data_IF_508131506198
#
_entry.id   IF_508131506198
#
_cell.length_a   1.000
_cell.length_b   1.000
_cell.length_c   1.000
_cell.angle_alpha   90.00
_cell.angle_beta   90.00
_cell.angle_gamma   90.00
#
_symmetry.space_group_name_H-M   'P 1'
#
loop_
_entity.id
_entity.type
_entity.pdbx_description
1 polymer ?
#
# COMPACT_ATOMS: atom_id res chain seq x y z
N UNK A 1 -46.82 32.60 26.31
CA UNK A 1 -47.50 31.21 26.34
C UNK A 1 -45.77 30.80 27.14
N UNK A 2 -45.74 30.12 27.88
CA UNK A 2 -44.65 29.14 28.60
C UNK A 2 -43.24 29.43 28.63
N UNK A 3 -42.74 29.97 29.40
CA UNK A 3 -42.35 29.24 30.80
C UNK A 3 -41.02 28.55 30.58
N UNK A 4 -40.31 29.57 31.80
CA UNK A 4 -38.80 29.10 32.20
C UNK A 4 -38.65 27.84 32.93
N UNK A 5 -37.97 27.60 33.36
CA UNK A 5 -37.22 26.79 34.59
C UNK A 5 -35.96 26.66 34.87
N UNK A 6 -35.83 27.26 35.66
CA UNK A 6 -35.07 27.30 36.51
C UNK A 6 -34.87 26.27 38.02
N UNK A 7 -34.12 25.46 39.06
CA UNK A 7 -33.37 24.80 39.72
C UNK A 7 -33.82 24.73 41.02
N UNK A 8 -34.14 23.80 41.80
CA UNK A 8 -32.88 23.66 42.86
C UNK A 8 -34.07 23.30 43.76
N UNK A 9 -32.76 21.73 44.71
CA UNK A 9 -32.48 21.24 45.78
C UNK A 9 -33.37 20.99 46.78
N UNK A 10 -33.86 20.33 47.28
CA UNK A 10 -34.05 19.88 48.95
C UNK A 10 -34.31 18.56 49.86
N UNK A 11 -33.70 18.24 50.81
CA UNK A 11 -33.61 17.72 51.79
C UNK A 11 -34.57 16.23 51.98
N UNK A 12 -33.71 14.96 51.91
CA UNK A 12 -34.06 14.24 53.02
C UNK A 12 -33.24 14.10 54.21
N UNK A 13 -34.22 13.36 55.16
CA UNK A 13 -34.07 13.10 56.78
C UNK A 13 -35.24 12.33 57.48
N UNK A 14 -35.02 10.96 57.58
CA UNK A 14 -35.33 9.99 59.07
C UNK A 14 -34.67 9.01 58.76
N UNK A 15 -34.10 9.37 60.36
CA UNK A 15 -33.46 8.10 60.67
C UNK A 15 -34.11 6.80 61.38
N UNK A 16 -33.71 5.80 62.02
CA UNK A 16 -33.76 4.90 63.10
C UNK A 16 -33.56 3.31 62.07
N UNK A 17 -33.40 1.93 62.70
CA UNK A 17 -32.09 1.83 63.59
C UNK A 17 -32.17 0.01 63.67
N UNK A 18 -30.79 -0.28 63.76
CA UNK A 18 -30.73 -1.38 64.28
C UNK A 18 -30.30 -3.00 63.14
N UNK A 19 -29.30 -3.76 63.90
CA UNK A 19 -29.41 -4.85 63.11
C UNK A 19 -27.98 -5.43 62.39
N UNK A 20 -27.32 -6.23 63.81
CA UNK A 20 -26.19 -7.08 64.00
C UNK A 20 -25.95 -7.54 62.84
N UNK A 21 -24.56 -7.71 62.48
CA UNK A 21 -23.53 -9.14 62.20
C UNK A 21 -24.01 -9.70 60.76
N UNK A 22 -23.76 -9.35 59.65
CA UNK A 22 -21.87 -11.04 59.24
C UNK A 22 -21.12 -10.63 58.50
N UNK A 23 -19.84 -10.48 58.90
CA UNK A 23 -19.03 -10.47 57.48
C UNK A 23 -19.04 -11.15 56.12
N UNK A 24 -19.26 -10.77 55.20
CA UNK A 24 -19.26 -10.91 54.13
C UNK A 24 -17.99 -10.75 53.10
N UNK A 25 -16.87 -11.47 53.06
CA UNK A 25 -16.06 -10.70 52.10
C UNK A 25 -16.24 -10.81 50.54
N UNK A 26 -17.00 -9.72 50.10
CA UNK A 26 -16.70 -10.04 48.29
C UNK A 26 -15.70 -8.51 47.96
N UNK A 27 -14.23 -9.07 47.72
CA UNK A 27 -13.40 -8.93 47.08
C UNK A 27 -13.92 -8.34 45.66
N UNK A 28 -14.16 -7.12 45.61
CA UNK A 28 -14.45 -6.21 44.05
C UNK A 28 -13.06 -6.33 43.48
N UNK A 29 -12.53 -7.49 42.91
CA UNK A 29 -11.51 -7.12 41.84
C UNK A 29 -11.67 -5.70 40.69
N UNK A 30 -11.08 -5.24 40.85
CA UNK A 30 -10.98 -3.71 40.05
C UNK A 30 -10.44 -4.25 39.03
N UNK A 31 -11.09 -4.45 38.22
CA UNK A 31 -10.63 -5.18 36.36
C UNK A 31 -9.56 -3.67 36.11
N UNK A 32 -8.33 -3.84 36.40
CA UNK A 32 -7.60 -2.63 35.74
C UNK A 32 -7.20 -2.68 34.54
N UNK A 33 -7.64 -2.14 33.64
CA UNK A 33 -7.40 -2.15 32.04
C UNK A 33 -6.20 -1.28 32.14
N UNK A 34 -5.26 -2.49 31.79
CA UNK A 34 -4.34 -2.80 31.04
C UNK A 34 -3.94 -1.43 29.78
N UNK A 35 -3.61 -0.38 29.74
CA UNK A 35 -2.92 0.72 28.82
C UNK A 35 -2.47 -0.41 28.34
N UNK A 36 -2.30 -1.03 27.14
CA UNK A 36 -1.77 -1.40 26.29
C UNK A 36 -0.13 -0.30 25.60
N UNK A 37 0.97 -0.90 26.28
CA UNK A 37 1.97 0.23 26.20
C UNK A 37 1.81 -0.15 24.54
N UNK A 38 2.07 0.97 23.46
CA UNK A 38 1.91 0.89 22.58
C UNK A 38 3.50 0.07 21.89
N UNK A 39 3.55 -0.45 20.75
CA UNK A 39 4.68 -1.29 20.76
C UNK A 39 6.19 -0.41 19.99
N UNK A 40 7.44 -0.66 20.99
CA UNK A 40 8.23 0.19 20.65
C UNK A 40 8.32 0.67 19.08
N UNK A 41 8.36 1.49 18.36
CA UNK A 41 8.40 1.61 16.89
C UNK A 41 9.55 0.76 16.70
N UNK A 42 9.90 0.39 15.37
CA UNK A 42 10.94 -0.38 14.91
C UNK A 42 11.74 0.46 14.54
N UNK A 43 13.12 -0.21 15.46
CA UNK A 43 13.97 0.59 15.06
C UNK A 43 14.45 1.82 13.18
N UNK A 44 14.57 2.86 13.12
CA UNK A 44 14.29 3.55 12.28
C UNK A 44 15.75 2.63 11.21
N UNK A 45 15.32 2.34 9.94
CA UNK A 45 16.23 1.72 9.14
C UNK A 45 16.97 2.30 8.52
N UNK A 46 18.18 1.62 8.18
CA UNK A 46 19.52 2.18 7.59
C UNK A 46 18.73 3.16 6.42
N UNK A 47 19.65 4.36 6.92
CA UNK A 47 19.51 5.21 5.73
C UNK A 47 19.95 4.84 4.25
N UNK A 48 19.69 4.42 3.44
CA UNK A 48 20.49 3.86 2.26
C UNK A 48 21.03 5.09 1.38
N UNK A 49 21.89 5.19 0.54
CA UNK A 49 22.73 5.99 -0.38
C UNK A 49 22.39 4.87 -1.49
N UNK A 50 22.96 6.05 -2.95
CA UNK A 50 23.17 5.00 -4.31
C UNK A 50 24.15 4.19 -3.90
N UNK A 51 25.64 4.35 -3.51
CA UNK A 51 26.72 3.52 -3.18
C UNK A 51 26.24 1.84 -2.12
N UNK A 52 25.45 2.57 -1.67
CA UNK A 52 25.23 1.25 -0.10
C UNK A 52 23.83 0.27 -0.85
N UNK A 53 22.26 0.88 -1.41
CA UNK A 53 21.68 0.30 -1.92
C UNK A 53 21.57 -1.21 -2.76
N UNK A 54 22.72 -1.34 -3.93
CA UNK A 54 22.50 -2.29 -4.12
C UNK A 54 22.91 -3.32 -3.09
N UNK A 55 24.18 -3.34 -2.44
CA UNK A 55 24.41 -4.93 -1.89
C UNK A 55 23.63 -4.76 -0.25
N UNK A 56 23.18 -3.60 0.37
CA UNK A 56 22.52 -3.73 1.50
C UNK A 56 20.99 -4.65 0.95
N UNK A 57 20.34 -3.99 -0.36
CA UNK A 57 19.00 -4.84 -0.60
C UNK A 57 19.48 -6.52 -1.45
N UNK A 58 20.27 -6.62 -1.43
CA UNK A 58 21.09 -8.15 -2.03
C UNK A 58 21.09 -9.25 -0.69
N UNK A 59 21.78 -8.37 0.26
CA UNK A 59 21.79 -9.37 1.27
C UNK A 59 20.46 -9.50 2.40
N UNK A 60 19.40 -8.50 2.06
CA UNK A 60 18.27 -8.97 2.43
C UNK A 60 17.63 -9.82 1.64
N UNK A 61 17.80 -9.55 0.09
CA UNK A 61 17.08 -10.53 -0.70
C UNK A 61 17.53 -12.04 -0.81
N UNK A 62 18.34 -11.75 0.13
CA UNK A 62 19.16 -13.70 -0.20
C UNK A 62 18.99 -13.86 1.39
N UNK A 63 18.98 -13.35 2.28
CA UNK A 63 18.07 -13.80 3.69
C UNK A 63 17.01 -14.56 3.73
N UNK A 64 15.95 -13.39 2.92
CA UNK A 64 14.91 -14.42 2.30
C UNK A 64 14.28 -14.57 1.02
N UNK A 65 14.69 -15.78 1.26
CA UNK A 65 14.67 -15.97 -0.94
C UNK A 65 12.77 -16.16 -1.15
N UNK A 66 12.05 -15.99 -0.36
CA UNK A 66 10.40 -16.88 -1.12
C UNK A 66 9.95 -15.33 -1.02
N UNK A 67 8.57 -15.54 -1.92
CA UNK A 67 7.99 -14.55 -2.14
C UNK A 67 7.25 -13.91 -0.66
N UNK A 68 7.13 -12.42 -0.94
CA UNK A 68 6.40 -12.18 0.47
C UNK A 68 5.20 -11.49 -0.20
N UNK A 69 4.53 -11.94 1.25
CA UNK A 69 3.04 -11.11 1.38
C UNK A 69 2.65 -10.22 1.99
N UNK A 70 1.81 -9.09 1.41
CA UNK A 70 1.80 -7.68 1.78
C UNK A 70 -0.14 -7.32 1.88
N UNK A 71 -0.27 -6.65 2.76
CA UNK A 71 -1.72 -6.28 2.76
C UNK A 71 -1.18 -4.74 3.44
N UNK A 72 -2.25 -4.33 2.21
CA UNK A 72 -2.34 -2.74 1.94
C UNK A 72 -3.73 -2.20 2.30
N UNK A 73 -4.07 -1.87 3.68
CA UNK A 73 -5.28 -1.49 4.02
C UNK A 73 -5.51 -0.26 3.79
N UNK A 74 -6.77 0.09 3.16
CA UNK A 74 -7.34 1.52 2.93
C UNK A 74 -8.59 2.04 3.08
N UNK A 75 -9.04 2.77 3.36
CA UNK A 75 -10.48 3.52 3.59
C UNK A 75 -11.69 2.61 2.90
N UNK A 76 -11.23 1.81 1.48
CA UNK A 76 -12.05 1.67 0.31
C UNK A 76 -12.01 0.21 0.58
N UNK A 77 -11.19 -0.22 1.65
CA UNK A 77 -11.08 -1.96 1.79
C UNK A 77 -9.28 -2.20 1.92
N UNK A 78 -9.56 -3.74 1.58
CA UNK A 78 -7.94 -4.28 1.45
C UNK A 78 -7.40 -4.67 0.24
N UNK A 79 -6.07 -4.72 0.03
CA UNK A 79 -5.80 -5.02 -1.17
C UNK A 79 -4.37 -6.18 -0.97
N UNK A 80 -4.60 -7.53 -0.82
CA UNK A 80 -3.61 -7.98 -0.22
C UNK A 80 -2.70 -8.60 -2.02
N UNK A 81 -1.12 -8.61 -1.77
CA UNK A 81 -0.36 -8.40 -2.76
C UNK A 81 0.79 -9.41 -2.80
N UNK A 82 1.23 -10.57 -3.42
CA UNK A 82 2.38 -10.86 -3.52
C UNK A 82 3.41 -10.12 -4.47
N UNK A 83 4.86 -10.20 -3.43
CA UNK A 83 5.92 -9.91 -4.10
C UNK A 83 6.72 -10.90 -4.25
N UNK A 84 7.10 -11.17 -5.82
CA UNK A 84 8.02 -11.90 -6.37
C UNK A 84 9.79 -11.96 -6.00
N UNK A 85 9.63 -13.00 -5.50
CA UNK A 85 11.79 -13.52 -5.11
C UNK A 85 12.18 -13.01 -6.39
N UNK A 86 11.66 -13.42 -7.72
CA UNK A 86 12.83 -12.89 -8.78
C UNK A 86 13.29 -11.71 -8.94
N UNK A 87 12.54 -10.42 -8.25
CA UNK A 87 12.66 -9.07 -8.19
C UNK A 87 12.85 -8.68 -6.68
N UNK A 88 14.41 -9.41 -6.10
CA UNK A 88 14.78 -10.03 -5.09
C UNK A 88 15.00 -8.11 -4.44
N UNK A 89 15.69 -7.10 -5.44
CA UNK A 89 16.16 -5.61 -5.23
C UNK A 89 15.03 -5.22 -4.57
N UNK A 90 13.86 -5.21 -5.27
CA UNK A 90 12.73 -4.06 -5.33
C UNK A 90 11.24 -4.72 -4.27
N UNK A 91 11.35 -6.13 -3.70
CA UNK A 91 11.03 -6.63 -2.86
C UNK A 91 12.03 -6.59 -1.62
N UNK A 92 12.88 -6.69 -1.36
CA UNK A 92 13.58 -5.69 -0.42
C UNK A 92 13.26 -4.75 -0.04
N UNK A 93 13.29 -4.00 -0.59
CA UNK A 93 13.04 -2.17 -0.66
C UNK A 93 11.82 -1.99 -0.38
N UNK A 94 10.95 -2.80 -0.50
CA UNK A 94 9.48 -2.35 -0.42
C UNK A 94 9.04 -3.19 0.95
N UNK A 95 9.76 -4.42 1.15
CA UNK A 95 9.26 -5.17 2.75
C UNK A 95 10.19 -3.90 4.02
N UNK A 96 11.75 -3.58 3.56
CA UNK A 96 12.16 -2.57 4.58
C UNK A 96 11.13 -1.36 4.75
N UNK A 97 10.80 -1.02 3.61
CA UNK A 97 9.75 0.86 3.87
C UNK A 97 8.32 0.42 4.19
N UNK A 98 7.61 -0.45 4.04
CA UNK A 98 6.59 -1.32 5.02
C UNK A 98 7.16 -1.43 6.16
N UNK A 99 7.73 -2.07 7.15
CA UNK A 99 7.91 -2.64 8.40
C UNK A 99 8.62 -1.11 8.73
N UNK A 100 9.39 -0.04 8.15
CA UNK A 100 9.52 1.18 8.55
C UNK A 100 8.61 1.93 8.94
N UNK A 101 7.43 1.65 8.27
CA UNK A 101 5.73 2.40 8.22
C UNK A 101 6.08 3.76 7.35
N UNK A 102 6.94 3.98 6.59
CA UNK A 102 7.02 4.90 5.52
C UNK A 102 6.01 5.02 4.37
N UNK A 103 4.89 3.72 4.06
CA UNK A 103 3.78 3.65 3.12
C UNK A 103 2.51 4.00 3.90
N UNK A 104 2.67 3.69 5.49
CA UNK A 104 1.59 4.31 6.16
C UNK A 104 1.16 5.47 6.15
N UNK A 105 2.45 6.61 5.56
CA UNK A 105 2.04 7.87 5.53
C UNK A 105 2.17 8.41 4.16
N UNK A 106 1.80 7.74 3.22
CA UNK A 106 1.91 7.92 2.08
C UNK A 106 0.00 7.86 1.27
N UNK A 107 0.29 7.94 -0.12
CA UNK A 107 -1.82 8.26 -0.27
C UNK A 107 -1.33 7.70 -2.18
N UNK A 108 -2.27 7.20 -2.43
CA UNK A 108 -2.62 7.14 -3.94
C UNK A 108 -2.44 8.54 -4.89
N UNK A 109 -1.51 8.80 -4.70
CA UNK A 109 -1.23 10.16 -5.40
C UNK A 109 -1.81 10.67 -6.95
N UNK A 110 -1.70 9.53 -7.66
CA UNK A 110 -2.30 9.65 -9.39
C UNK A 110 -2.95 8.03 -9.58
N UNK A 111 -4.63 8.43 -9.78
CA UNK A 111 -5.26 7.80 -10.26
C UNK A 111 -5.44 7.85 -11.77
N UNK A 112 -5.16 6.90 -12.44
CA UNK A 112 -6.27 6.84 -13.89
C UNK A 112 -6.82 5.88 -14.24
N UNK A 113 -7.89 5.64 -14.81
CA UNK A 113 -9.25 4.98 -14.27
C UNK A 113 -8.44 3.96 -16.37
N UNK A 114 -8.80 2.95 -16.12
CA UNK A 114 -8.32 2.09 -17.07
C UNK A 114 -6.79 2.00 -17.34
N UNK A 115 -6.12 2.31 -16.25
CA UNK A 115 -4.79 2.47 -16.35
C UNK A 115 -4.42 1.84 -15.06
N UNK A 116 -3.99 2.85 -14.18
CA UNK A 116 -3.53 2.25 -12.90
C UNK A 116 -3.58 3.44 -11.48
N UNK A 117 -3.70 2.79 -10.83
CA UNK A 117 -3.65 3.76 -9.23
C UNK A 117 -1.66 3.44 -8.88
N UNK A 118 -1.68 4.75 -8.62
CA UNK A 118 0.11 5.11 -8.26
C UNK A 118 -0.04 5.65 -7.13
N UNK A 119 1.11 5.00 -6.07
CA UNK A 119 1.21 5.18 -4.87
C UNK A 119 2.55 5.28 -4.16
N UNK A 120 2.92 5.54 -3.02
CA UNK A 120 4.39 5.79 -2.27
C UNK A 120 4.39 7.31 -2.23
N UNK A 121 4.14 8.27 -2.51
CA UNK A 121 4.03 9.61 -1.64
C UNK A 121 3.13 10.41 -1.26
N UNK A 122 3.49 12.04 -0.16
CA UNK A 122 2.28 12.63 -0.04
C UNK A 122 2.77 13.92 0.17
N UNK A 123 2.34 14.94 0.10
CA UNK A 123 3.03 15.99 0.31
C UNK A 123 2.93 16.21 2.25
N UNK A 124 2.61 15.92 2.90
CA UNK A 124 2.81 15.32 4.61
C UNK A 124 4.05 14.61 4.50
N UNK A 125 4.55 13.80 4.28
CA UNK A 125 5.44 12.69 4.33
C UNK A 125 6.84 13.37 4.53
N UNK A 126 7.48 13.04 5.74
CA UNK A 126 8.48 13.86 6.70
C UNK A 126 9.59 12.96 6.62
N UNK A 127 9.09 11.36 6.56
CA UNK A 127 10.70 9.91 6.63
C UNK A 127 11.75 10.25 6.26
N UNK A 128 12.42 10.15 6.73
CA UNK A 128 13.90 10.31 5.83
C UNK A 128 14.08 9.16 5.38
N UNK A 129 14.33 8.19 3.98
CA UNK A 129 14.45 7.19 3.70
C UNK A 129 16.03 6.91 3.02
N UNK A 130 16.64 7.49 2.53
CA UNK A 130 17.49 7.85 1.53
C UNK A 130 16.98 8.45 0.42
N UNK A 131 18.03 9.19 -0.18
CA UNK A 131 18.34 8.85 -1.96
C UNK A 131 19.08 8.44 -2.51
N UNK A 132 18.48 7.56 -3.52
CA UNK A 132 18.30 6.25 -4.40
C UNK A 132 17.76 5.85 -5.50
N UNK A 133 17.84 5.46 -6.54
CA UNK A 133 17.41 4.47 -7.06
C UNK A 133 17.61 3.12 -7.27
N UNK A 134 16.90 1.90 -7.66
CA UNK A 134 17.03 0.60 -7.71
C UNK A 134 17.07 0.35 -9.52
N UNK A 135 18.22 -0.25 -9.59
CA UNK A 135 18.63 -0.97 -10.90
C UNK A 135 17.04 -1.71 -11.19
N UNK A 136 17.14 -1.92 -13.13
CA UNK A 136 15.38 -2.58 -13.12
C UNK A 136 15.82 -3.98 -13.20
N UNK A 137 14.73 -4.64 -12.47
CA UNK A 137 14.53 -5.86 -12.76
C UNK A 137 13.59 -6.72 -13.42
N UNK A 138 13.50 -6.09 -14.87
CA UNK A 138 12.66 -6.56 -15.65
C UNK A 138 12.79 -7.63 -16.59
N UNK A 139 11.74 -8.85 -16.28
CA UNK A 139 11.54 -10.26 -16.79
C UNK A 139 10.41 -9.79 -17.47
N UNK A 140 10.64 -10.85 -18.44
CA UNK A 140 9.72 -11.22 -19.54
C UNK A 140 8.33 -11.75 -19.56
N UNK A 141 8.59 -12.65 -18.16
CA UNK A 141 7.51 -13.61 -17.65
C UNK A 141 6.86 -12.62 -16.87
N UNK A 142 6.89 -11.33 -16.14
CA UNK A 142 6.21 -10.38 -15.38
C UNK A 142 5.56 -9.48 -16.09
N UNK A 143 4.78 -9.32 -16.58
CA UNK A 143 3.63 -8.26 -17.52
C UNK A 143 3.03 -7.59 -16.89
N UNK A 144 2.67 -6.53 -17.32
CA UNK A 144 1.85 -5.34 -17.05
C UNK A 144 0.33 -5.61 -17.12
N UNK A 145 -0.33 -7.19 -16.90
CA UNK A 145 -1.57 -7.66 -16.67
C UNK A 145 -2.04 -6.90 -15.48
N UNK A 146 -3.67 -6.75 -15.83
CA UNK A 146 -4.31 -6.61 -14.58
C UNK A 146 -4.13 -6.89 -13.04
N UNK A 147 -3.81 -6.11 -12.12
CA UNK A 147 -3.17 -6.71 -10.86
C UNK A 147 -2.02 -6.78 -10.93
N UNK A 148 -1.09 -6.08 -11.65
CA UNK A 148 0.52 -6.66 -11.71
C UNK A 148 0.51 -5.04 -10.85
N UNK A 149 1.63 -5.47 -10.01
CA UNK A 149 2.02 -4.27 -9.33
C UNK A 149 3.65 -3.93 -9.67
N UNK A 150 3.40 -2.66 -9.95
CA UNK A 150 5.39 -1.99 -10.85
C UNK A 150 5.49 -0.96 -9.85
N UNK A 151 6.82 -1.04 -9.88
CA UNK A 151 8.02 0.27 -9.85
C UNK A 151 8.04 1.59 -10.79
N UNK A 152 7.74 2.87 -10.72
CA UNK A 152 7.65 3.95 -11.20
C UNK A 152 9.24 4.44 -11.53
N UNK A 153 8.98 4.91 -12.83
CA UNK A 153 10.42 5.95 -13.02
C UNK A 153 10.21 6.64 -13.83
N UNK A 154 11.19 7.49 -14.39
CA UNK A 154 11.17 8.28 -15.40
C UNK A 154 11.47 7.44 -16.89
N UNK A 155 11.07 8.62 -17.87
CA UNK A 155 10.84 7.71 -19.11
C UNK A 155 12.96 7.79 -19.78
N UNK A 156 12.55 7.04 -20.69
CA UNK A 156 14.29 6.45 -21.01
C UNK A 156 15.19 7.63 -21.60
N UNK A 157 14.61 8.63 -22.11
CA UNK A 157 15.16 10.10 -22.50
C UNK A 157 16.34 10.73 -21.24
N UNK A 158 15.12 10.77 -20.18
CA UNK A 158 15.66 11.32 -18.97
C UNK A 158 16.25 10.33 -18.02
N UNK A 159 16.18 9.11 -17.70
CA UNK A 159 16.36 7.82 -17.38
C UNK A 159 16.72 6.49 -18.27
N UNK A 160 17.80 6.77 -19.66
CA UNK A 160 18.43 5.25 -19.99
C UNK A 160 18.61 4.32 -19.39
N UNK A 161 19.02 3.98 -18.42
CA UNK A 161 19.49 2.97 -17.17
C UNK A 161 17.95 2.23 -16.48
N UNK A 162 16.52 2.84 -16.64
CA UNK A 162 15.61 2.52 -16.35
C UNK A 162 15.15 2.48 -15.10
N UNK A 163 16.13 3.01 -13.78
CA UNK A 163 16.36 2.88 -12.88
C UNK A 163 15.02 3.23 -11.83
N UNK A 164 14.60 2.50 -11.11
CA UNK A 164 13.07 2.33 -10.70
C UNK A 164 13.06 3.58 -9.65
N UNK A 165 12.14 4.70 -9.00
CA UNK A 165 12.11 5.08 -8.21
C UNK A 165 11.91 4.21 -6.47
N UNK A 166 12.55 4.59 -5.47
CA UNK A 166 13.20 4.20 -4.48
C UNK A 166 11.62 3.64 -3.45
N UNK A 167 10.87 4.33 -4.08
CA UNK A 167 9.04 5.21 -3.13
C UNK A 167 7.63 4.58 -3.92
N UNK A 168 7.99 4.92 -5.15
CA UNK A 168 6.74 4.79 -5.95
C UNK A 168 6.18 3.79 -7.07
N UNK A 169 5.45 3.20 -6.59
CA UNK A 169 4.62 2.12 -6.97
C UNK A 169 3.49 2.41 -7.52
N UNK A 170 2.85 1.31 -8.47
CA UNK A 170 1.64 1.44 -8.82
C UNK A 170 1.33 0.01 -8.97
N UNK A 171 -0.32 0.11 -8.83
CA UNK A 171 -1.13 -1.49 -8.81
C UNK A 171 -1.50 -1.24 -10.45
N UNK A 172 -1.80 -1.91 -11.32
CA UNK A 172 -2.45 -2.01 -12.64
C UNK A 172 -4.34 -2.22 -12.60
N UNK A 173 -4.88 -1.22 -12.64
CA UNK A 173 -6.03 -1.86 -12.90
C UNK A 173 -6.16 -1.92 -14.39
N UNK A 174 -6.10 -1.10 -15.42
CA UNK A 174 -5.83 -1.72 -16.63
C UNK A 174 -7.17 -1.91 -17.49
N UNK A 175 -7.67 -2.11 -18.78
CA UNK A 175 -8.63 -2.74 -18.92
C UNK A 175 -8.37 -3.72 -20.34
N UNK A 176 -9.33 -4.48 -20.60
CA UNK A 176 -9.27 -5.20 -21.93
C UNK A 176 -9.55 -4.65 -22.91
N UNK A 177 -7.91 -5.22 -24.02
CA UNK A 177 -7.36 -4.70 -24.83
C UNK A 177 -8.18 -5.57 -25.98
N UNK A 178 -9.04 -5.02 -26.85
CA UNK A 178 -9.42 -5.89 -28.13
C UNK A 178 -8.06 -5.64 -29.01
N UNK A 179 -8.19 -7.11 -30.47
CA UNK A 179 -7.39 -7.08 -31.14
C UNK A 179 -6.42 -5.92 -31.66
N UNK A 180 -7.42 -5.05 -32.00
CA UNK A 180 -6.94 -3.39 -32.80
C UNK A 180 -6.11 -2.86 -31.98
N UNK A 181 -6.65 -2.69 -30.41
CA UNK A 181 -5.63 -2.13 -29.43
C UNK A 181 -4.28 -2.72 -29.25
N UNK A 182 -4.38 -4.03 -29.17
CA UNK A 182 -3.63 -4.86 -29.08
C UNK A 182 -2.43 -4.86 -30.16
N UNK A 183 -2.80 -4.93 -31.06
CA UNK A 183 -1.82 -4.97 -32.21
C UNK A 183 -1.07 -3.44 -32.61
N UNK A 184 -1.40 -2.02 -32.40
CA UNK A 184 -1.56 -0.92 -32.03
C UNK A 184 -0.12 -0.93 -30.89
N UNK A 185 -0.60 -1.18 -29.43
CA UNK A 185 0.43 -1.27 -29.05
C UNK A 185 1.40 -2.20 -29.08
N UNK A 186 1.49 -3.56 -29.23
CA UNK A 186 2.77 -4.10 -29.99
C UNK A 186 3.27 -3.39 -31.03
N UNK A 187 3.17 -2.98 -32.17
CA UNK A 187 3.73 -2.09 -33.01
C UNK A 187 4.50 -0.64 -32.41
N UNK A 188 3.80 -0.07 -31.83
CA UNK A 188 4.44 1.35 -31.40
C UNK A 188 5.41 0.99 -30.26
N UNK A 189 5.27 -0.01 -29.68
CA UNK A 189 6.35 0.09 -27.99
C UNK A 189 7.04 -1.69 -28.41
N UNK A 190 6.84 -1.89 -29.85
CA UNK A 190 7.96 -3.07 -30.34
C UNK A 190 7.79 -3.84 -29.25
N UNK A 191 6.71 -4.73 -29.02
CA UNK A 191 5.78 -5.78 -27.68
C UNK A 191 6.79 -7.29 -28.56
N UNK A 192 7.72 -7.67 -27.90
CA UNK A 192 7.30 -9.27 -28.05
C UNK A 192 6.65 -10.02 -27.16
N UNK A 193 5.23 -9.87 -27.45
CA UNK A 193 4.59 -10.64 -26.48
C UNK A 193 4.00 -12.18 -27.02
N UNK A 194 4.16 -13.13 -26.00
CA UNK A 194 3.81 -14.71 -26.04
C UNK A 194 2.51 -14.60 -26.65
N UNK A 195 1.97 -15.49 -26.61
CA UNK A 195 0.86 -15.73 -27.06
C UNK A 195 -0.38 -15.83 -26.08
N UNK A 196 0.17 -16.44 -24.48
CA UNK A 196 -0.63 -16.25 -23.00
C UNK A 196 -0.53 -14.48 -22.86
N UNK A 197 0.03 -14.20 -22.47
CA UNK A 197 0.39 -12.81 -23.16
C UNK A 197 -0.18 -12.08 -23.58
N UNK A 198 -0.67 -12.23 -24.96
CA UNK A 198 -1.81 -11.34 -25.56
C UNK A 198 -3.31 -12.06 -25.55
N UNK A 199 -3.60 -13.31 -25.15
CA UNK A 199 -4.11 -13.65 -24.19
C UNK A 199 -4.90 -12.80 -22.73
N UNK A 200 -4.12 -12.97 -22.53
CA UNK A 200 -4.37 -12.05 -20.76
C UNK A 200 -4.61 -10.83 -21.00
N UNK A 201 -3.92 -10.01 -22.11
CA UNK A 201 -4.48 -8.66 -22.36
C UNK A 201 -5.73 -8.30 -22.67
N UNK A 202 -6.11 -9.62 -23.41
CA UNK A 202 -7.48 -9.48 -24.07
C UNK A 202 -9.07 -9.71 -22.84
N UNK A 203 -8.49 -10.57 -22.32
CA UNK A 203 -9.53 -11.40 -21.34
C UNK A 203 -9.72 -10.68 -20.22
N UNK A 204 -8.37 -10.51 -19.57
CA UNK A 204 -8.17 -9.97 -17.98
C UNK A 204 -7.50 -8.37 -18.02
N UNK A 205 -6.92 -8.09 -18.93
CA UNK A 205 -6.92 -6.69 -19.34
C UNK A 205 -5.37 -6.03 -18.87
N UNK A 206 -4.72 -5.36 -18.70
CA UNK A 206 -3.95 -4.66 -18.30
C UNK A 206 -3.08 -3.40 -19.16
N UNK A 207 -1.51 -3.01 -18.96
CA UNK A 207 -1.14 -2.01 -19.47
C UNK A 207 0.25 -2.20 -19.85
N UNK A 208 0.05 -3.06 -21.31
CA UNK A 208 0.87 -3.80 -22.02
C UNK A 208 2.14 -2.39 -22.59
N UNK A 209 2.03 -1.25 -22.73
CA UNK A 209 2.78 -0.03 -23.10
C UNK A 209 4.03 -0.18 -21.84
N UNK A 210 3.66 -0.42 -20.86
CA UNK A 210 4.85 -0.68 -19.56
C UNK A 210 5.53 -1.80 -19.92
N UNK A 211 5.17 -3.12 -20.48
CA UNK A 211 5.81 -3.93 -20.68
C UNK A 211 7.57 -3.95 -21.08
N UNK A 212 8.35 -4.77 -21.14
CA UNK A 212 10.01 -4.70 -21.37
C UNK A 212 10.94 -3.37 -20.76
N UNK A 213 9.79 -2.66 -20.58
CA UNK A 213 10.78 -1.67 -19.97
C UNK A 213 10.01 -0.80 -18.18
N UNK A 214 9.28 -1.26 -17.71
CA UNK A 214 9.32 -1.32 -16.70
C UNK A 214 9.22 -2.68 -15.72
N UNK A 215 9.98 -2.47 -14.36
CA UNK A 215 10.05 -3.57 -13.48
C UNK A 215 8.56 -3.84 -12.68
N UNK A 216 7.72 -5.37 -13.42
CA UNK A 216 6.99 -5.89 -12.07
C UNK A 216 7.50 -6.26 -11.13
N UNK A 217 7.24 -5.92 -9.84
CA UNK A 217 7.49 -6.17 -8.68
C UNK A 217 6.68 -7.35 -7.78
N UNK A 218 5.72 -7.47 -8.54
CA UNK A 218 4.36 -8.42 -7.65
C UNK A 218 3.10 -8.50 -8.53
N UNK A 219 2.20 -8.93 -7.64
CA UNK A 219 0.61 -8.86 -8.13
C UNK A 219 -0.11 -9.10 -7.05
N UNK A 220 -1.32 -8.59 -7.29
CA UNK A 220 -2.88 -8.76 -6.61
C UNK A 220 -3.07 -9.81 -6.17
N UNK A 221 -3.34 -10.40 -5.09
CA UNK A 221 -4.06 -11.84 -4.96
C UNK A 221 -5.65 -11.68 -4.20
N UNK A 222 -5.99 -10.27 -4.00
CA UNK A 222 -7.26 -10.27 -3.66
C UNK A 222 -7.41 -8.80 -3.12
N UNK A 223 -8.94 -8.14 -3.58
CA UNK A 223 -8.98 -6.55 -3.51
C UNK A 223 -8.94 -5.65 -5.06
N UNK A 224 -9.42 -6.48 -6.03
CA UNK A 224 -9.05 -5.63 -6.93
C UNK A 224 -10.55 -4.64 -7.33
N UNK A 225 -11.53 -5.01 -6.69
CA UNK A 225 -12.56 -4.30 -6.40
C UNK A 225 -11.96 -3.16 -5.58
N UNK A 226 -11.67 -3.35 -4.31
CA UNK A 226 -10.71 -1.90 -3.80
C UNK A 226 -10.05 -1.54 -4.90
N UNK A 227 -8.87 -1.75 -5.53
CA UNK A 227 -8.49 -1.14 -6.70
C UNK A 227 -9.48 -0.52 -7.83
N UNK A 228 -10.30 -0.92 -8.22
CA UNK A 228 -11.33 -0.67 -8.84
C UNK A 228 -11.90 0.53 -8.50
N UNK A 229 -12.48 0.24 -7.03
CA UNK A 229 -13.07 1.79 -6.36
C UNK A 229 -12.51 2.66 -5.78
N UNK A 230 -11.22 2.45 -6.16
CA UNK A 230 -9.88 4.30 -5.83
C UNK A 230 -10.08 4.37 -7.15
N UNK A 231 -9.55 3.65 -8.44
CA UNK A 231 -9.62 4.18 -9.56
C UNK A 231 -10.91 4.92 -10.22
N UNK A 232 -12.05 4.67 -9.71
CA UNK A 232 -13.05 5.57 -9.97
C UNK A 232 -13.52 6.92 -8.91
N UNK A 233 -12.37 6.70 -8.14
CA UNK A 233 -12.72 8.31 -7.14
C UNK A 233 -12.16 9.39 -7.52
N UNK A 234 -13.05 10.62 -8.06
CA UNK A 234 -12.78 12.07 -8.36
C UNK A 234 -11.46 12.77 -8.59
N UNK A 235 -10.47 13.11 -9.41
CA UNK A 235 -9.59 13.55 -9.60
C UNK A 235 -9.20 14.88 -10.25
N UNK A 236 -8.29 15.55 -9.57
CA UNK A 236 -8.11 16.75 -10.32
C UNK A 236 -7.38 16.77 -11.66
N UNK A 237 -6.71 17.83 -12.35
CA UNK A 237 -6.09 18.09 -13.56
C UNK A 237 -4.68 17.61 -13.00
N UNK A 238 -4.14 17.04 -12.15
CA UNK A 238 -2.99 16.05 -12.35
C UNK A 238 -3.48 14.97 -12.39
N UNK A 239 -4.48 14.18 -12.21
CA UNK A 239 -4.66 12.91 -11.50
C UNK A 239 -4.67 12.26 -9.98
N UNK A 240 -4.74 13.67 -9.19
CA UNK A 240 -4.66 13.42 -8.21
C UNK A 240 -6.18 13.25 -7.15
N UNK A 241 -6.21 12.04 -6.48
CA UNK A 241 -7.61 12.24 -5.87
C UNK A 241 -8.15 13.55 -5.35
N UNK A 242 -9.09 14.00 -5.30
CA UNK A 242 -10.18 15.08 -4.92
C UNK A 242 -10.25 15.11 -3.29
N UNK A 243 -9.99 13.86 -3.37
CA UNK A 243 -9.72 13.14 -1.31
C UNK A 243 -8.81 12.25 -1.23
N UNK A 244 -7.71 12.21 -0.74
CA UNK A 244 -6.90 11.33 -0.26
C UNK A 244 -7.20 10.22 -0.13
N UNK A 245 -6.58 9.17 -0.81
CA UNK A 245 -6.90 7.86 -0.46
C UNK A 245 -5.43 7.69 0.10
N UNK A 246 -5.45 7.37 1.45
CA UNK A 246 -4.51 6.94 2.68
C UNK A 246 -4.54 5.10 2.32
N UNK A 247 -3.00 4.77 2.98
CA UNK A 247 -2.97 3.74 3.22
C UNK A 247 -2.32 3.25 4.21
N UNK A 248 -2.06 2.30 4.61
CA UNK A 248 -1.64 1.40 6.06
C UNK A 248 -0.77 0.06 5.00
N UNK A 249 -0.01 -0.53 5.38
CA UNK A 249 0.81 -1.14 4.80
C UNK A 249 1.45 -2.07 5.75
N UNK A 250 1.10 -3.39 5.47
CA UNK A 250 1.58 -4.41 6.52
C UNK A 250 2.32 -5.77 5.98
N UNK A 251 3.69 -5.86 6.00
CA UNK A 251 4.14 -7.64 5.56
C UNK A 251 3.56 -8.34 6.52
N UNK A 252 2.90 -9.57 6.33
CA UNK A 252 1.85 -10.64 6.92
C UNK A 252 2.59 -12.56 6.25
N UNK A 253 3.45 -12.46 5.74
CA UNK A 253 4.54 -13.46 5.67
C UNK A 253 5.64 -13.31 4.95
#
# INVERSE_FOLDING_TARGET
>A
MALNHTPYLRSIIVMIATGLTLLGACGQKQEQSAVAKEPTPPPAPTILTQETVVDTLTAYGQAHPNDTLVLINTPKGDIKIRLYKDTPLHRANFVRLANYGFFDKTVFFRVEKDFMIQGGRSDFQTMKIGSYKIPPEIKPHYFHKRGAVGMARYGDEENPERMSSNKDFYIVQGHQLPDYELQANIKEFKLNLSPAQKQAYRTIGGAPNLDQTFTVIGEVLKGMEVVDSIAAVPVDQTKWPVKDVGMKVKVIR
#
